data_IF_444160725993
#
_entry.id   IF_444160725993
#
_cell.length_a   1.000
_cell.length_b   1.000
_cell.length_c   1.000
_cell.angle_alpha   90.00
_cell.angle_beta   90.00
_cell.angle_gamma   90.00
#
_symmetry.space_group_name_H-M   'P 1'
#
loop_
_entity.id
_entity.type
_entity.pdbx_description
1 polymer ?
#
# COMPACT_ATOMS: atom_id res chain seq x y z
N UNK A 1 -2.91 -32.30 -15.91
CA UNK A 1 -3.83 -30.92 -16.03
C UNK A 1 -3.50 -29.97 -14.78
N UNK A 2 -2.13 -29.16 -14.43
CA UNK A 2 -2.02 -28.31 -13.79
C UNK A 2 -3.12 -27.53 -13.24
N UNK A 3 -3.58 -27.83 -12.17
CA UNK A 3 -4.49 -26.66 -11.59
C UNK A 3 -4.32 -25.41 -10.70
N UNK A 4 -2.50 -25.52 -10.80
CA UNK A 4 -2.00 -24.32 -10.15
C UNK A 4 -1.93 -23.31 -11.01
N UNK A 5 -2.77 -21.86 -11.11
CA UNK A 5 -2.42 -20.85 -11.98
C UNK A 5 -0.82 -20.57 -12.32
N UNK A 6 -0.36 -20.72 -11.05
CA UNK A 6 1.14 -20.07 -11.19
C UNK A 6 1.95 -21.37 -11.89
N UNK A 7 2.25 -22.53 -11.54
CA UNK A 7 2.60 -23.39 -12.51
C UNK A 7 2.33 -23.77 -13.95
N UNK A 8 1.05 -23.37 -14.21
CA UNK A 8 0.42 -23.59 -15.33
C UNK A 8 1.71 -21.60 -16.14
N UNK A 9 1.43 -20.60 -15.83
CA UNK A 9 2.24 -19.59 -16.44
C UNK A 9 3.54 -19.47 -16.11
N UNK A 10 4.06 -20.33 -15.42
CA UNK A 10 5.53 -20.58 -15.32
C UNK A 10 6.29 -22.03 -16.52
N UNK A 11 5.32 -22.79 -16.52
CA UNK A 11 5.93 -23.61 -17.68
C UNK A 11 5.45 -23.04 -19.48
N UNK A 12 4.42 -22.13 -18.95
CA UNK A 12 4.68 -21.73 -20.63
C UNK A 12 5.46 -20.06 -20.90
N UNK A 13 5.26 -19.34 -19.83
CA UNK A 13 6.40 -18.73 -19.75
C UNK A 13 7.71 -18.35 -18.78
N UNK A 14 8.23 -19.31 -18.58
CA UNK A 14 9.98 -20.04 -17.75
C UNK A 14 10.45 -18.14 -17.15
N UNK A 15 10.96 -17.65 -18.45
CA UNK A 15 11.15 -16.50 -18.55
C UNK A 15 10.88 -15.08 -17.95
N UNK A 16 9.30 -15.29 -17.24
CA UNK A 16 8.83 -13.96 -16.92
C UNK A 16 9.06 -14.16 -15.30
N UNK A 17 9.08 -13.22 -14.47
CA UNK A 17 9.12 -13.68 -13.15
C UNK A 17 8.22 -13.26 -12.48
N UNK A 18 7.31 -14.23 -11.55
CA UNK A 18 5.88 -14.40 -11.17
C UNK A 18 5.73 -12.89 -9.41
N UNK A 19 4.75 -11.83 -9.49
CA UNK A 19 4.84 -11.77 -8.52
C UNK A 19 3.69 -12.42 -7.84
N UNK A 20 4.11 -12.43 -6.53
CA UNK A 20 3.39 -13.28 -4.93
C UNK A 20 2.08 -13.06 -4.71
N UNK A 21 1.82 -12.58 -5.74
CA UNK A 21 -0.20 -11.96 -5.32
C UNK A 21 -0.54 -11.87 -6.30
N UNK A 22 -0.82 -12.69 -6.93
CA UNK A 22 -2.45 -13.17 -7.73
C UNK A 22 -3.58 -12.46 -7.30
N UNK A 23 -4.51 -12.51 -8.41
CA UNK A 23 -5.46 -12.45 -7.59
C UNK A 23 -6.97 -12.09 -8.95
N UNK A 24 -7.65 -12.71 -7.86
CA UNK A 24 -9.05 -13.36 -8.65
C UNK A 24 -9.86 -11.96 -9.15
N UNK A 25 -10.48 -11.91 -10.38
CA UNK A 25 -11.35 -10.60 -10.97
C UNK A 25 -12.60 -11.15 -10.98
N UNK A 26 -13.60 -10.61 -11.27
CA UNK A 26 -15.23 -10.84 -11.99
C UNK A 26 -15.36 -9.50 -13.39
N UNK A 27 -15.33 -11.07 -14.53
CA UNK A 27 -15.68 -10.33 -15.22
C UNK A 27 -16.83 -11.39 -16.22
N UNK A 28 -17.82 -10.18 -16.35
CA UNK A 28 -19.35 -11.27 -17.14
C UNK A 28 -19.74 -12.30 -16.70
N UNK A 29 -19.60 -12.64 -15.27
CA UNK A 29 -20.19 -13.29 -14.10
C UNK A 29 -19.16 -15.09 -14.64
N UNK A 30 -17.57 -14.72 -14.82
CA UNK A 30 -16.17 -15.52 -14.65
C UNK A 30 -15.64 -14.70 -14.25
N UNK A 31 -14.89 -15.79 -13.75
CA UNK A 31 -13.49 -15.63 -12.39
C UNK A 31 -12.22 -15.70 -13.83
N UNK A 32 -11.80 -14.67 -13.79
CA UNK A 32 -10.03 -14.28 -14.07
C UNK A 32 -9.35 -13.77 -12.65
N UNK A 33 -7.82 -15.16 -13.01
CA UNK A 33 -7.13 -14.58 -12.21
C UNK A 33 -5.96 -13.72 -13.14
N UNK A 34 -5.37 -12.38 -12.64
CA UNK A 34 -4.79 -11.77 -13.01
C UNK A 34 -3.20 -11.69 -12.27
N UNK A 35 -2.43 -12.01 -12.85
CA UNK A 35 -0.86 -12.64 -12.16
C UNK A 35 -0.12 -11.24 -13.12
N UNK A 36 1.20 -10.69 -12.22
CA UNK A 36 1.77 -9.28 -12.82
C UNK A 36 3.15 -10.37 -12.68
N UNK A 37 3.40 -9.61 -14.06
CA UNK A 37 4.94 -10.54 -14.14
C UNK A 37 6.05 -9.21 -14.48
N UNK A 38 7.27 -9.65 -14.16
CA UNK A 38 8.55 -8.73 -14.35
C UNK A 38 9.16 -9.57 -14.94
N UNK A 39 9.69 -8.57 -16.38
CA UNK A 39 11.11 -8.94 -17.03
C UNK A 39 11.76 -8.22 -15.91
N UNK A 40 13.31 -9.43 -15.48
CA UNK A 40 14.72 -9.10 -14.71
C UNK A 40 15.79 -9.44 -15.58
N UNK A 41 16.86 -8.59 -15.30
CA UNK A 41 18.17 -8.96 -15.53
C UNK A 41 19.03 -8.68 -14.27
N UNK A 42 19.87 -9.19 -14.46
CA UNK A 42 21.48 -9.03 -13.47
C UNK A 42 22.37 -8.39 -14.83
N UNK A 43 22.43 -8.08 -15.16
CA UNK A 43 23.37 -7.68 -16.59
C UNK A 43 23.20 -5.75 -17.01
N UNK A 44 22.00 -5.37 -16.33
CA UNK A 44 21.75 -4.27 -16.45
C UNK A 44 22.83 -3.36 -16.43
N UNK A 45 23.29 -2.37 -17.43
CA UNK A 45 24.81 -1.50 -17.11
C UNK A 45 24.15 -0.34 -16.19
N UNK A 46 24.84 -0.32 -15.88
CA UNK A 46 25.29 1.38 -14.34
C UNK A 46 24.11 1.35 -13.84
N UNK A 47 23.37 -0.01 -13.13
CA UNK A 47 22.41 -0.13 -12.77
C UNK A 47 22.97 -0.72 -10.62
N UNK A 48 22.68 -0.17 -10.04
CA UNK A 48 22.53 -0.81 -8.56
C UNK A 48 21.77 -2.01 -8.20
N UNK A 49 22.78 -3.70 -8.01
CA UNK A 49 21.76 -4.93 -7.28
C UNK A 49 21.20 -4.43 -6.39
N UNK A 50 19.78 -4.94 -6.54
CA UNK A 50 18.90 -5.47 -5.90
C UNK A 50 18.82 -7.15 -5.82
N UNK A 51 18.10 -7.34 -4.69
CA UNK A 51 17.14 -8.53 -3.77
C UNK A 51 16.05 -8.45 -3.71
N UNK A 52 15.13 -9.70 -4.09
CA UNK A 52 13.91 -9.46 -3.52
C UNK A 52 13.92 -11.38 -3.32
N UNK A 53 12.76 -11.86 -2.57
CA UNK A 53 12.44 -13.20 -2.44
C UNK A 53 11.07 -13.23 -3.85
N UNK A 54 11.04 -14.03 -5.29
CA UNK A 54 10.06 -13.92 -5.48
C UNK A 54 9.37 -15.34 -5.50
N UNK A 55 8.16 -16.11 -6.49
CA UNK A 55 7.90 -17.53 -6.53
C UNK A 55 9.23 -18.28 -6.54
N UNK A 56 10.49 -17.81 -6.95
CA UNK A 56 11.10 -19.13 -7.68
C UNK A 56 12.42 -18.82 -6.60
N UNK A 57 12.01 -17.97 -5.71
CA UNK A 57 13.01 -17.83 -4.52
C UNK A 57 13.93 -16.56 -4.70
N UNK A 58 15.16 -16.43 -3.99
CA UNK A 58 15.46 -15.37 -3.97
C UNK A 58 16.24 -15.20 -5.34
N UNK A 59 16.48 -13.98 -5.67
CA UNK A 59 17.07 -13.55 -6.63
C UNK A 59 17.50 -12.23 -6.86
N UNK A 60 18.93 -12.14 -6.80
CA UNK A 60 19.31 -10.80 -7.53
C UNK A 60 19.10 -10.65 -8.77
N UNK A 61 19.28 -9.35 -9.16
CA UNK A 61 18.79 -8.31 -10.36
C UNK A 61 19.24 -7.01 -10.26
N UNK A 62 19.48 -6.19 -11.01
CA UNK A 62 19.96 -4.96 -11.09
C UNK A 62 18.80 -4.03 -12.40
N UNK A 63 17.88 -5.13 -12.82
CA UNK A 63 16.51 -4.52 -13.87
C UNK A 63 15.71 -5.29 -13.19
N UNK A 64 14.42 -4.53 -13.17
CA UNK A 64 12.89 -4.80 -13.35
C UNK A 64 11.98 -3.74 -13.78
N UNK A 65 11.28 -4.35 -14.17
CA UNK A 65 9.94 -3.79 -15.06
C UNK A 65 8.76 -5.05 -14.35
N UNK A 66 7.54 -4.45 -14.39
CA UNK A 66 6.35 -4.83 -14.80
C UNK A 66 5.85 -4.50 -16.09
N UNK A 67 6.24 -5.77 -16.73
CA UNK A 67 5.88 -5.72 -18.29
C UNK A 67 4.85 -6.27 -19.12
N UNK A 68 4.23 -7.33 -18.37
CA UNK A 68 3.30 -7.95 -18.61
C UNK A 68 2.15 -8.31 -17.05
N UNK A 69 1.23 -8.07 -17.59
CA UNK A 69 -0.10 -8.55 -17.50
C UNK A 69 -0.69 -9.94 -17.83
N UNK A 70 -0.79 -10.79 -16.65
CA UNK A 70 -1.26 -12.16 -17.44
C UNK A 70 -2.70 -12.57 -16.96
N UNK A 71 -3.73 -12.76 -18.26
CA UNK A 71 -4.81 -12.78 -17.21
C UNK A 71 -5.41 -14.44 -17.74
N UNK A 72 -5.16 -15.01 -16.95
CA UNK A 72 -6.06 -16.48 -16.57
C UNK A 72 -7.34 -16.88 -16.69
N UNK A 73 -8.24 -17.52 -17.60
CA UNK A 73 -9.90 -17.98 -17.12
C UNK A 73 -9.17 -18.88 -16.24
N UNK A 74 -10.32 -18.94 -15.33
CA UNK A 74 -10.33 -19.56 -13.91
C UNK A 74 -11.15 -20.82 -14.49
N UNK A 75 -12.02 -20.83 -15.46
CA UNK A 75 -12.78 -22.58 -16.02
C UNK A 75 -12.01 -22.75 -16.56
N UNK A 76 -11.70 -22.40 -18.28
CA UNK A 76 -10.77 -22.64 -18.80
C UNK A 76 -9.55 -23.16 -19.46
N UNK A 77 -8.93 -22.18 -18.67
CA UNK A 77 -7.18 -21.82 -18.03
C UNK A 77 -6.81 -21.65 -18.95
N UNK A 78 -7.23 -21.10 -20.09
CA UNK A 78 -6.92 -19.97 -21.53
C UNK A 78 -5.92 -18.96 -20.55
N UNK A 79 -4.69 -18.85 -21.46
CA UNK A 79 -3.50 -17.81 -20.80
C UNK A 79 -3.69 -16.99 -22.05
N UNK A 80 -3.75 -15.59 -21.75
CA UNK A 80 -3.44 -14.60 -22.16
C UNK A 80 -2.64 -13.31 -21.93
N UNK A 81 -1.47 -12.94 -22.44
CA UNK A 81 -0.30 -12.18 -22.45
C UNK A 81 -0.58 -10.54 -22.33
N UNK A 82 -0.84 -9.55 -21.88
CA UNK A 82 -0.97 -8.03 -22.34
C UNK A 82 0.46 -7.30 -22.07
N UNK A 83 1.57 -6.88 -22.82
CA UNK A 83 2.38 -5.61 -22.45
C UNK A 83 1.53 -4.68 -22.26
N UNK A 84 2.27 -4.21 -20.51
CA UNK A 84 1.27 -3.22 -20.20
C UNK A 84 3.17 -2.01 -19.81
N UNK A 85 4.01 -1.99 -20.15
CA UNK A 85 5.29 -1.51 -20.72
C UNK A 85 5.48 -1.43 -22.05
N UNK A 86 5.69 -0.98 -22.77
CA UNK A 86 6.13 -1.29 -24.36
C UNK A 86 7.10 -0.80 -24.67
N UNK A 87 7.99 0.13 -23.48
CA UNK A 87 9.29 0.59 -24.14
C UNK A 87 10.44 -0.41 -23.16
N UNK A 88 10.05 -1.53 -22.38
CA UNK A 88 10.49 -2.57 -22.12
C UNK A 88 11.69 -2.78 -22.93
N UNK A 89 12.81 -2.76 -23.34
CA UNK A 89 13.79 -3.42 -24.89
C UNK A 89 13.79 -5.32 -23.94
N UNK A 90 13.46 -5.79 -22.66
CA UNK A 90 13.40 -7.34 -22.26
C UNK A 90 12.52 -8.13 -23.28
N UNK A 91 11.01 -7.20 -22.44
CA UNK A 91 9.48 -8.24 -23.26
C UNK A 91 9.26 -7.68 -24.83
N UNK A 92 10.25 -6.83 -25.16
CA UNK A 92 10.17 -6.23 -26.67
C UNK A 92 10.91 -7.53 -27.38
N UNK A 93 12.24 -8.04 -26.81
CA UNK A 93 12.89 -9.49 -27.12
C UNK A 93 11.84 -10.27 -27.23
N UNK A 94 11.10 -10.37 -26.46
CA UNK A 94 10.62 -12.25 -26.01
C UNK A 94 9.39 -11.60 -26.92
N UNK A 95 8.83 -10.59 -27.66
CA UNK A 95 7.58 -10.33 -28.19
C UNK A 95 8.00 -11.03 -29.44
N UNK A 96 9.55 -10.64 -29.81
CA UNK A 96 9.74 -10.94 -31.28
C UNK A 96 10.37 -12.22 -31.72
N UNK A 97 10.84 -12.98 -30.68
CA UNK A 97 11.18 -14.14 -30.17
C UNK A 97 10.09 -14.97 -30.62
N UNK A 98 8.54 -14.64 -29.81
CA UNK A 98 7.58 -15.90 -29.74
C UNK A 98 6.12 -14.93 -30.62
N UNK A 99 6.42 -14.85 -31.91
CA UNK A 99 5.26 -14.39 -32.29
C UNK A 99 3.78 -14.69 -31.79
N UNK A 100 2.55 -13.77 -31.75
CA UNK A 100 1.52 -14.15 -31.25
C UNK A 100 1.18 -14.08 -30.15
N UNK A 101 2.08 -14.91 -29.00
CA UNK A 101 2.37 -14.50 -27.36
C UNK A 101 1.63 -13.38 -27.02
N UNK A 102 1.94 -12.26 -26.98
CA UNK A 102 1.89 -11.26 -26.61
C UNK A 102 0.65 -10.38 -27.51
N UNK A 103 -0.05 -9.64 -26.17
CA UNK A 103 -1.06 -9.04 -26.83
C UNK A 103 -0.64 -7.51 -26.68
N UNK A 104 -1.12 -6.11 -27.52
CA UNK A 104 -1.23 -5.12 -27.15
C UNK A 104 -2.20 -5.03 -25.47
N UNK A 105 -1.91 -4.01 -24.57
CA UNK A 105 -2.77 -3.32 -23.32
C UNK A 105 -4.00 -3.26 -24.15
N UNK A 106 -3.71 -2.36 -25.02
CA UNK A 106 -5.27 -1.71 -25.88
C UNK A 106 -6.52 -3.13 -26.12
N UNK A 107 -5.84 -4.02 -26.49
CA UNK A 107 -6.75 -5.54 -26.62
C UNK A 107 -7.24 -6.10 -25.37
N UNK A 108 -6.68 -5.86 -24.20
CA UNK A 108 -7.30 -6.40 -23.10
C UNK A 108 -9.26 -5.63 -22.32
N UNK A 109 -9.64 -6.81 -22.51
CA UNK A 109 -11.34 -5.89 -22.14
C UNK A 109 -11.66 -4.57 -21.40
N UNK A 110 -12.30 -3.86 -21.06
CA UNK A 110 -11.95 -2.80 -20.72
C UNK A 110 -12.58 -3.19 -19.20
N UNK A 111 -13.17 -3.89 -18.63
CA UNK A 111 -13.93 -3.86 -17.41
C UNK A 111 -12.78 -4.85 -16.95
N UNK A 112 -11.99 -5.70 -17.32
CA UNK A 112 -9.98 -5.84 -16.52
C UNK A 112 -9.29 -5.34 -16.42
N UNK A 113 -9.15 -4.19 -17.68
CA UNK A 113 -8.44 -3.13 -17.50
C UNK A 113 -8.76 -2.58 -16.24
N UNK A 114 -9.77 -1.84 -16.04
CA UNK A 114 -9.76 -1.04 -14.65
C UNK A 114 -10.19 -1.51 -13.27
N UNK A 115 -9.79 -3.34 -13.13
CA UNK A 115 -9.38 -4.49 -12.21
C UNK A 115 -7.75 -4.47 -12.08
N UNK A 116 -6.76 -4.03 -13.03
CA UNK A 116 -5.53 -3.71 -13.22
C UNK A 116 -5.05 -3.36 -11.74
N UNK A 117 -4.20 -3.64 -10.84
CA UNK A 117 -3.58 -2.78 -9.80
C UNK A 117 -2.09 -2.37 -9.65
N UNK A 118 -1.53 -1.71 -9.02
CA UNK A 118 0.10 -1.45 -9.20
C UNK A 118 0.25 -2.77 -8.33
N UNK A 119 1.72 -3.53 -9.05
CA UNK A 119 2.41 -4.78 -8.24
C UNK A 119 2.59 -4.29 -7.05
N UNK A 120 2.97 -5.55 -6.28
CA UNK A 120 3.05 -5.08 -5.02
C UNK A 120 4.54 -5.43 -4.63
N UNK A 121 4.63 -6.47 -5.00
CA UNK A 121 6.51 -6.63 -5.02
C UNK A 121 7.48 -5.24 -5.46
N UNK A 122 6.95 -5.21 -6.79
CA UNK A 122 7.82 -3.91 -7.35
C UNK A 122 7.88 -2.63 -6.23
N UNK A 123 6.30 -2.59 -6.01
CA UNK A 123 6.32 -1.31 -5.40
C UNK A 123 6.65 -1.60 -4.28
N UNK A 124 7.22 -2.61 -2.98
CA UNK A 124 7.91 -2.42 -2.38
C UNK A 124 9.37 -2.55 -2.29
N UNK A 125 10.21 -2.85 -3.46
CA UNK A 125 11.61 -2.41 -4.26
C UNK A 125 11.41 -1.22 -4.46
N UNK A 126 10.87 -0.39 -5.06
CA UNK A 126 10.90 1.06 -5.82
C UNK A 126 10.90 1.73 -3.86
N UNK A 127 10.00 1.61 -2.96
CA UNK A 127 9.91 2.57 -2.15
C UNK A 127 11.55 1.90 -1.34
N UNK A 128 11.55 0.75 -1.50
CA UNK A 128 13.24 0.80 -0.28
C UNK A 128 14.30 1.30 -0.99
N UNK A 129 14.04 1.52 -2.44
CA UNK A 129 15.35 2.07 -3.22
C UNK A 129 14.76 3.71 -2.87
N UNK A 130 13.94 4.35 -3.15
CA UNK A 130 12.87 5.63 -3.20
C UNK A 130 14.12 6.23 -1.65
N UNK A 131 13.40 5.29 -0.33
CA UNK A 131 13.79 5.97 1.23
C UNK A 131 15.47 5.52 1.13
N UNK A 132 16.29 5.43 0.40
CA UNK A 132 17.71 6.47 0.29
C UNK A 132 17.88 7.17 -0.74
N UNK A 133 17.11 7.15 -1.61
CA UNK A 133 17.75 8.03 -2.90
C UNK A 133 16.71 9.02 -3.58
N UNK A 134 15.84 9.40 -2.41
CA UNK A 134 15.02 10.86 -2.38
C UNK A 134 15.84 11.77 -2.13
N UNK A 135 17.14 11.99 -1.87
CA UNK A 135 18.13 12.91 -1.32
C UNK A 135 18.22 13.40 -2.44
N UNK A 136 18.73 14.79 -2.48
CA UNK A 136 19.14 15.09 -4.25
C UNK A 136 20.96 15.81 -3.69
N UNK A 137 20.94 16.17 -2.27
CA UNK A 137 21.97 16.58 -1.50
C UNK A 137 23.02 15.54 -1.57
N UNK A 138 24.76 15.74 -2.06
CA UNK A 138 25.59 14.79 -1.54
C UNK A 138 26.02 14.39 -0.29
N UNK A 139 25.58 15.97 0.58
CA UNK A 139 26.37 15.89 1.93
C UNK A 139 25.20 15.08 2.86
N UNK A 140 24.24 15.40 2.80
CA UNK A 140 23.07 14.53 3.35
C UNK A 140 23.02 13.27 3.29
N UNK A 141 23.44 12.54 1.93
CA UNK A 141 23.49 11.38 1.19
C UNK A 141 24.46 10.62 2.09
N UNK A 142 25.53 10.96 1.75
CA UNK A 142 27.21 10.57 2.58
C UNK A 142 26.59 10.36 4.32
N UNK A 143 25.79 11.07 4.55
CA UNK A 143 25.79 11.33 6.15
C UNK A 143 24.24 10.46 6.47
N UNK A 144 23.70 10.27 5.69
CA UNK A 144 22.50 9.04 5.45
C UNK A 144 21.48 9.92 6.41
N UNK A 145 21.43 11.21 6.44
CA UNK A 145 20.99 11.76 7.59
C UNK A 145 19.40 11.87 7.00
N UNK A 146 19.00 12.35 6.32
CA UNK A 146 17.74 12.05 6.15
C UNK A 146 17.19 10.65 5.15
N UNK A 147 17.85 9.60 5.14
CA UNK A 147 17.27 8.18 5.06
C UNK A 147 15.90 7.67 5.62
N UNK A 148 14.95 7.55 4.75
CA UNK A 148 13.75 6.84 5.50
C UNK A 148 13.53 4.64 5.85
N UNK A 149 12.89 4.61 6.16
CA UNK A 149 12.88 3.23 6.66
C UNK A 149 10.78 2.84 6.88
N UNK A 150 10.44 2.21 6.36
CA UNK A 150 8.94 1.85 6.57
C UNK A 150 8.62 2.30 7.79
N UNK A 151 7.47 2.60 8.35
CA UNK A 151 6.58 3.34 9.65
C UNK A 151 6.99 1.70 10.01
N UNK A 152 6.84 1.66 11.93
CA UNK A 152 6.98 0.59 12.25
C UNK A 152 5.27 0.96 13.03
N UNK A 153 4.90 -0.31 13.63
CA UNK A 153 3.78 -0.44 14.89
C UNK A 153 4.24 -1.74 15.79
N UNK A 154 4.50 -1.22 16.78
CA UNK A 154 4.91 -2.74 17.56
C UNK A 154 6.27 -2.96 17.03
N UNK A 155 7.26 -2.47 16.41
CA UNK A 155 8.75 -2.57 16.00
C UNK A 155 8.52 -3.32 14.55
N UNK A 156 7.03 -3.74 13.98
CA UNK A 156 6.37 -4.42 13.05
C UNK A 156 6.94 -3.60 11.87
N UNK A 157 6.93 -3.18 10.30
CA UNK A 157 7.49 -2.53 9.30
C UNK A 157 5.62 -2.77 8.87
N UNK A 158 5.42 -1.57 8.41
CA UNK A 158 3.98 -1.59 7.98
C UNK A 158 4.23 -1.70 6.65
N UNK A 159 4.08 -2.73 6.12
CA UNK A 159 4.09 -3.50 4.60
C UNK A 159 3.09 -2.86 3.69
N UNK A 160 3.34 -2.30 2.45
CA UNK A 160 2.29 -1.94 1.57
C UNK A 160 1.03 -2.41 1.49
N UNK A 161 -0.34 -2.01 1.75
CA UNK A 161 -1.49 -2.31 1.47
C UNK A 161 -2.59 -1.37 0.32
N UNK A 162 -3.58 -2.15 0.00
CA UNK A 162 -4.11 -1.50 -1.17
C UNK A 162 -5.25 -0.90 -0.19
N UNK A 163 -5.43 0.33 -0.61
CA UNK A 163 -7.22 0.61 -0.46
C UNK A 163 -7.49 1.64 -1.46
N UNK A 164 -9.14 1.42 -1.18
CA UNK A 164 -9.81 2.53 -2.23
C UNK A 164 -10.44 3.40 -1.60
N UNK A 165 -10.09 4.85 -2.25
CA UNK A 165 -10.65 6.08 -1.66
C UNK A 165 -10.64 7.46 -2.86
N UNK A 166 -11.02 8.15 -2.68
CA UNK A 166 -10.62 9.61 -2.89
C UNK A 166 -9.27 10.34 -2.44
N UNK A 167 -8.13 10.04 -3.11
CA UNK A 167 -7.36 11.01 -2.51
C UNK A 167 -7.35 12.49 -2.78
N UNK A 168 -8.57 13.40 -3.21
CA UNK A 168 -8.37 14.79 -3.54
C UNK A 168 -8.00 14.90 -4.86
N UNK A 169 -7.66 13.82 -5.81
CA UNK A 169 -6.72 14.65 -7.20
C UNK A 169 -7.23 14.43 -8.06
N UNK A 170 -9.36 14.05 -8.11
CA UNK A 170 -10.24 13.83 -9.48
C UNK A 170 -11.24 14.31 -9.07
N UNK A 171 -11.35 15.19 -8.31
CA UNK A 171 -12.80 15.45 -7.25
C UNK A 171 -13.60 14.67 -7.63
N UNK A 172 -13.62 13.73 -6.23
CA UNK A 172 -14.82 12.37 -6.10
C UNK A 172 -14.28 10.94 -6.93
N UNK A 173 -13.48 11.01 -7.44
CA UNK A 173 -12.86 9.61 -8.20
C UNK A 173 -11.94 8.96 -7.48
N UNK A 174 -12.67 8.23 -6.57
CA UNK A 174 -12.47 6.85 -6.04
C UNK A 174 -10.99 6.20 -6.56
N UNK A 175 -9.96 6.02 -5.87
CA UNK A 175 -8.98 5.19 -6.77
C UNK A 175 -8.38 3.90 -5.71
N UNK A 176 -8.45 2.76 -6.52
CA UNK A 176 -8.07 1.79 -5.62
C UNK A 176 -6.21 1.78 -5.81
N UNK A 177 -5.80 2.13 -4.87
CA UNK A 177 -4.55 2.34 -4.76
C UNK A 177 -3.75 1.31 -3.41
N UNK A 178 -2.03 1.52 -3.78
CA UNK A 178 -1.30 0.82 -2.48
C UNK A 178 -0.47 2.29 -1.64
N UNK A 179 -0.93 2.06 -1.04
CA UNK A 179 0.08 3.02 0.59
C UNK A 179 0.90 2.80 0.93
N UNK A 180 2.09 3.16 1.15
CA UNK A 180 2.94 2.74 2.09
C UNK A 180 3.68 3.85 3.02
N UNK A 181 3.03 4.19 3.88
CA UNK A 181 3.72 5.26 4.95
C UNK A 181 5.37 5.03 5.32
N UNK A 182 6.17 6.01 5.65
CA UNK A 182 7.65 5.74 5.79
C UNK A 182 7.87 7.18 6.81
N UNK A 183 9.09 6.56 7.49
CA UNK A 183 9.47 7.77 8.85
C UNK A 183 10.82 7.80 8.74
N UNK A 184 11.79 8.96 8.87
CA UNK A 184 12.98 8.92 8.68
C UNK A 184 13.48 7.92 9.41
N UNK A 185 14.86 7.70 9.21
CA UNK A 185 15.78 6.70 10.18
C UNK A 185 15.90 7.22 12.01
N UNK A 186 15.53 6.40 12.94
CA UNK A 186 15.75 6.85 13.84
C UNK A 186 14.73 7.83 14.76
N UNK A 187 13.55 8.30 13.57
CA UNK A 187 12.72 8.72 14.33
C UNK A 187 11.23 8.38 14.39
N UNK A 188 10.41 9.13 14.53
CA UNK A 188 9.24 8.11 14.87
C UNK A 188 8.07 8.79 14.32
N UNK A 189 8.45 10.46 14.01
CA UNK A 189 7.46 11.31 12.92
C UNK A 189 7.30 10.50 11.43
N UNK A 190 6.14 10.68 11.25
CA UNK A 190 5.53 10.71 9.82
C UNK A 190 6.17 11.67 8.69
N UNK A 191 7.12 11.13 7.61
CA UNK A 191 7.65 11.70 6.90
C UNK A 191 7.19 11.68 5.17
N UNK A 192 6.94 11.25 4.98
CA UNK A 192 6.36 10.86 3.91
C UNK A 192 4.55 9.64 4.10
N UNK A 193 3.64 9.92 3.00
CA UNK A 193 3.14 8.77 2.56
C UNK A 193 3.19 8.27 1.20
N UNK A 194 3.55 7.06 0.41
CA UNK A 194 3.24 6.69 -1.13
C UNK A 194 2.16 6.10 -1.31
N UNK A 195 1.61 6.67 -2.62
CA UNK A 195 0.42 6.17 -2.97
C UNK A 195 0.38 5.79 -4.41
N UNK A 196 0.55 4.34 -4.60
CA UNK A 196 0.67 3.72 -6.37
C UNK A 196 -0.54 3.07 -6.70
N UNK A 197 -1.12 3.79 -7.91
CA UNK A 197 -1.95 3.42 -8.66
C UNK A 197 -1.80 3.01 -9.76
N UNK A 198 -2.93 3.21 -10.76
CA UNK A 198 -3.36 3.13 -12.10
C UNK A 198 -4.52 3.82 -12.89
N UNK A 199 -4.57 4.93 -11.92
CA UNK A 199 -5.68 6.27 -12.71
C UNK A 199 -4.72 7.12 -13.43
N UNK A 200 -5.21 7.72 -14.10
CA UNK A 200 -5.31 8.69 -15.39
C UNK A 200 -4.96 9.98 -14.60
N UNK A 201 -4.11 10.25 -13.34
CA UNK A 201 -4.67 11.83 -12.46
C UNK A 201 -4.67 12.87 -13.50
N UNK A 202 -4.15 12.82 -14.67
CA UNK A 202 -4.43 14.15 -15.76
C UNK A 202 -5.68 14.22 -16.28
N UNK A 203 -6.03 12.97 -16.77
CA UNK A 203 -7.40 13.32 -17.32
C UNK A 203 -8.72 12.63 -16.33
N UNK A 204 -7.85 12.55 -15.44
CA UNK A 204 -8.98 12.08 -14.07
C UNK A 204 -10.28 10.96 -14.49
N UNK A 205 -9.42 9.76 -15.19
CA UNK A 205 -10.44 8.40 -15.69
C UNK A 205 -9.65 7.05 -15.63
N UNK A 206 -10.29 6.33 -15.61
CA UNK A 206 -10.24 4.33 -15.26
C UNK A 206 -9.26 4.83 -16.55
N UNK A 207 -8.44 5.19 -16.88
CA UNK A 207 -7.35 5.32 -18.10
C UNK A 207 -6.43 4.14 -17.39
N UNK A 208 -5.69 2.95 -17.72
CA UNK A 208 -4.48 2.55 -16.91
C UNK A 208 -3.53 3.20 -17.49
N UNK A 209 -2.54 4.29 -16.28
CA UNK A 209 -1.42 4.59 -16.20
C UNK A 209 -0.83 4.55 -14.84
N UNK A 210 0.11 3.65 -14.64
CA UNK A 210 0.50 2.62 -13.24
C UNK A 210 1.40 4.16 -13.25
N UNK A 211 1.79 4.74 -11.38
CA UNK A 211 2.11 5.62 -11.17
C UNK A 211 2.81 5.82 -9.63
N UNK A 212 3.45 6.64 -9.08
CA UNK A 212 3.95 6.54 -7.68
C UNK A 212 3.72 7.96 -7.48
N UNK A 213 2.80 8.14 -6.41
CA UNK A 213 2.71 9.96 -6.03
C UNK A 213 3.45 9.89 -4.96
N UNK A 214 4.16 10.79 -3.94
CA UNK A 214 4.96 10.78 -2.74
C UNK A 214 4.31 12.31 -2.35
N UNK A 215 3.55 12.16 -0.83
CA UNK A 215 2.91 12.83 -0.20
C UNK A 215 4.20 13.34 0.66
N UNK A 216 4.91 14.31 0.37
CA UNK A 216 6.36 14.43 1.69
C UNK A 216 5.71 15.61 2.96
N UNK A 217 5.60 15.07 4.04
CA UNK A 217 5.82 16.32 5.15
C UNK A 217 6.72 17.25 5.40
N UNK A 218 7.13 18.62 5.57
CA UNK A 218 7.63 19.49 5.59
C UNK A 218 8.24 19.18 6.68
N UNK A 219 9.52 19.20 7.07
CA UNK A 219 10.45 18.76 8.32
C UNK A 219 9.78 19.56 9.83
N UNK A 220 9.37 20.60 9.50
CA UNK A 220 8.47 21.45 10.37
C UNK A 220 7.69 21.55 10.66
N UNK A 221 6.50 20.74 9.95
CA UNK A 221 5.47 19.82 10.65
C UNK A 221 5.70 18.47 10.88
N UNK A 222 5.19 18.42 12.71
CA UNK A 222 5.76 17.15 13.39
C UNK A 222 4.31 16.21 13.12
N UNK A 223 3.97 15.35 12.25
CA UNK A 223 2.93 14.45 12.37
C UNK A 223 3.56 13.47 12.46
N UNK A 224 2.52 12.81 13.75
CA UNK A 224 2.65 11.76 14.37
C UNK A 224 3.16 10.50 13.57
N UNK A 225 3.81 9.73 13.93
CA UNK A 225 4.08 7.94 12.68
C UNK A 225 3.11 7.27 13.77
N UNK A 226 3.08 5.89 12.50
CA UNK A 226 2.16 4.83 13.45
C UNK A 226 3.06 4.57 14.79
N UNK A 227 4.21 4.59 15.33
CA UNK A 227 4.37 4.18 16.58
C UNK A 227 4.09 5.04 17.26
N UNK A 228 4.02 6.35 17.58
CA UNK A 228 3.43 7.30 18.14
C UNK A 228 2.07 7.38 18.54
N UNK A 229 1.27 6.94 17.59
CA UNK A 229 -0.03 6.99 17.46
C UNK A 229 -0.23 5.31 18.18
N UNK A 230 0.33 4.80 18.16
CA UNK A 230 0.51 3.32 18.81
C UNK A 230 0.46 3.83 20.22
N UNK A 231 1.27 4.43 20.80
CA UNK A 231 2.28 4.57 21.97
C UNK A 231 0.85 5.85 22.43
N UNK A 232 0.28 6.51 21.80
CA UNK A 232 -1.27 7.17 22.49
C UNK A 232 -2.32 6.66 22.91
N UNK A 233 -2.18 5.24 21.95
CA UNK A 233 -3.15 4.68 22.06
C UNK A 233 -3.11 3.78 23.36
N UNK A 234 -2.16 3.02 23.70
CA UNK A 234 -1.75 2.61 24.98
C UNK A 234 -1.86 3.33 25.86
N UNK A 235 -1.55 4.58 26.08
CA UNK A 235 -1.49 5.83 26.96
C UNK A 235 -2.78 6.49 27.32
N UNK A 236 -3.98 5.92 26.82
CA UNK A 236 -4.97 6.55 26.71
C UNK A 236 -5.72 5.81 28.24
N UNK A 237 -6.36 6.26 29.16
CA UNK A 237 -6.50 5.80 30.38
C UNK A 237 -7.59 5.22 30.08
N UNK A 238 -8.85 5.34 28.98
CA UNK A 238 -9.81 4.63 29.25
C UNK A 238 -9.71 3.51 28.25
N UNK A 239 -9.05 3.90 27.40
CA UNK A 239 -8.58 2.34 25.95
C UNK A 239 -7.95 1.24 26.36
N UNK A 240 -6.41 2.16 27.52
CA UNK A 240 -6.03 0.94 28.31
C UNK A 240 -6.69 0.00 29.35
N UNK A 241 -7.75 0.87 29.94
CA UNK A 241 -8.42 0.10 31.09
C UNK A 241 -9.42 -1.02 30.26
N UNK A 242 -10.14 -0.60 29.24
CA UNK A 242 -10.84 -1.53 28.65
C UNK A 242 -9.84 -2.78 27.96
N UNK A 243 -8.72 -2.39 27.28
CA UNK A 243 -7.92 -3.46 27.15
C UNK A 243 -7.34 -4.71 28.11
N UNK A 244 -6.93 -3.74 29.55
CA UNK A 244 -6.98 -4.62 30.74
C UNK A 244 -7.80 -5.89 31.20
N UNK A 245 -9.40 -5.11 30.72
CA UNK A 245 -10.44 -5.72 31.17
C UNK A 245 -10.92 -7.12 30.22
N UNK A 246 -10.47 -6.69 29.00
CA UNK A 246 -11.38 -7.97 27.70
C UNK A 246 -9.91 -8.68 27.99
N UNK A 247 -8.64 -8.26 28.49
CA UNK A 247 -7.48 -9.40 28.55
C UNK A 247 -7.09 -9.77 29.79
N UNK A 248 -8.50 -10.81 30.04
CA UNK A 248 -8.85 -11.19 31.08
C UNK A 248 -8.67 -12.85 30.85
N UNK A 249 -8.74 -13.80 31.93
CA UNK A 249 -8.54 -15.32 31.79
C UNK A 249 -10.19 -15.82 30.81
N UNK A 250 -9.81 -16.14 29.79
CA UNK A 250 -10.50 -16.54 28.54
C UNK A 250 -10.95 -16.12 27.04
N UNK A 251 -10.26 -14.64 27.42
CA UNK A 251 -9.79 -13.48 26.34
C UNK A 251 -8.73 -12.91 26.50
N UNK A 252 -8.75 -12.73 24.52
CA UNK A 252 -7.09 -11.76 24.30
C UNK A 252 -7.58 -10.81 23.04
N UNK A 253 -6.96 -9.67 23.33
CA UNK A 253 -6.81 -8.18 22.55
C UNK A 253 -6.23 -8.29 21.58
N UNK A 254 -6.55 -8.22 20.30
CA UNK A 254 -5.62 -8.18 18.97
C UNK A 254 -6.01 -7.00 18.40
N UNK A 255 -4.60 -5.86 18.34
CA UNK A 255 -4.73 -4.97 17.65
C UNK A 255 -5.02 -5.50 16.09
N UNK A 256 -5.59 -5.12 14.66
CA UNK A 256 -5.45 -5.06 13.58
C UNK A 256 -4.31 -4.81 12.61
N UNK A 257 -4.48 -4.19 11.67
CA UNK A 257 -3.85 -3.69 11.11
C UNK A 257 -3.87 -2.20 11.30
N UNK A 258 -3.24 -0.89 12.06
CA UNK A 258 -3.17 0.47 11.33
C UNK A 258 -3.71 0.69 9.99
N UNK A 259 -4.48 1.75 9.60
CA UNK A 259 -4.68 2.17 8.63
C UNK A 259 -4.75 3.53 8.76
N UNK A 260 -3.91 3.89 7.44
CA UNK A 260 -3.32 5.39 7.39
C UNK A 260 -4.33 6.38 6.28
N UNK A 261 -4.88 6.98 6.65
CA UNK A 261 -5.92 7.79 5.40
C UNK A 261 -5.30 9.43 5.21
N UNK A 262 -4.29 9.35 4.28
CA UNK A 262 -4.17 11.06 4.16
C UNK A 262 -5.58 11.84 4.07
N UNK A 263 -5.94 12.71 4.31
CA UNK A 263 -7.22 13.52 4.51
C UNK A 263 -6.62 14.99 4.34
N UNK A 264 -6.74 15.53 2.98
CA UNK A 264 -5.85 16.92 2.72
C UNK A 264 -4.90 17.17 3.96
N UNK A 265 -4.86 18.32 4.51
CA UNK A 265 -3.93 18.19 5.58
C UNK A 265 -3.53 17.55 6.56
N UNK A 266 -3.84 16.00 6.95
CA UNK A 266 -4.40 15.73 8.02
C UNK A 266 -3.71 13.90 7.82
N UNK A 267 -3.44 13.51 8.27
CA UNK A 267 -3.53 11.99 8.76
C UNK A 267 -4.54 11.74 9.63
N UNK A 268 -5.23 10.21 8.67
CA UNK A 268 -6.50 9.95 9.99
C UNK A 268 -5.86 8.41 10.41
N UNK A 269 -5.58 7.81 11.44
CA UNK A 269 -5.41 6.73 11.87
C UNK A 269 -6.53 6.29 12.20
N UNK A 270 -6.51 4.45 11.61
CA UNK A 270 -7.90 3.64 11.96
C UNK A 270 -7.29 2.56 12.13
N UNK A 271 -7.23 1.98 13.63
CA UNK A 271 -6.66 0.69 14.19
C UNK A 271 -7.96 -0.30 14.67
N UNK A 272 -8.51 -1.03 13.92
CA UNK A 272 -9.61 -1.79 14.41
C UNK A 272 -9.21 -2.81 15.46
N UNK A 273 -9.81 -3.53 16.38
CA UNK A 273 -9.27 -4.27 17.66
C UNK A 273 -10.58 -5.21 17.90
N UNK A 274 -9.96 -6.67 17.61
CA UNK A 274 -10.61 -7.48 17.97
C UNK A 274 -10.65 -8.18 19.26
N UNK A 275 -11.41 -9.15 19.83
CA UNK A 275 -11.49 -10.07 20.30
C UNK A 275 -11.03 -11.57 19.77
N UNK A 276 -10.86 -12.55 20.53
CA UNK A 276 -10.72 -13.85 20.50
C UNK A 276 -10.74 -14.57 21.95
N UNK A 277 -11.36 -15.83 21.86
CA UNK A 277 -11.48 -16.61 22.93
C UNK A 277 -9.95 -17.02 22.60
N UNK A 278 -9.29 -17.63 24.37
CA UNK A 278 -8.06 -18.54 24.35
C UNK A 278 -8.34 -19.40 23.50
N UNK A 279 -9.43 -20.16 23.54
CA UNK A 279 -9.73 -21.66 23.27
C UNK A 279 -10.35 -22.06 22.27
N UNK A 280 -10.96 -21.19 21.46
CA UNK A 280 -11.27 -20.52 20.51
C UNK A 280 -11.34 -19.43 19.25
N UNK A 281 -9.89 -19.98 18.49
CA UNK A 281 -9.46 -18.07 18.06
C UNK A 281 -10.50 -18.03 17.05
N UNK A 282 -11.46 -17.44 17.11
CA UNK A 282 -12.13 -16.71 16.11
C UNK A 282 -12.21 -15.36 16.64
N UNK A 283 -11.55 -14.19 16.12
CA UNK A 283 -11.55 -13.08 15.87
C UNK A 283 -13.04 -12.39 15.62
N UNK A 284 -13.81 -11.46 16.69
CA UNK A 284 -14.37 -10.62 16.32
C UNK A 284 -14.28 -9.05 16.42
N UNK A 285 -14.75 -8.54 15.59
CA UNK A 285 -14.59 -7.16 15.89
C UNK A 285 -15.16 -6.26 16.70
N UNK A 286 -14.11 -6.15 17.98
CA UNK A 286 -14.88 -5.66 19.39
C UNK A 286 -14.79 -4.09 19.07
N UNK A 287 -13.85 -2.95 18.48
CA UNK A 287 -13.81 -1.48 18.59
C UNK A 287 -13.14 -1.39 17.43
N UNK A 288 -13.32 0.23 17.01
CA UNK A 288 -12.49 0.62 15.63
C UNK A 288 -12.00 1.87 16.92
N UNK A 289 -10.65 1.83 16.56
CA UNK A 289 -9.64 2.99 17.22
C UNK A 289 -9.39 4.02 16.17
N UNK A 290 -9.72 5.37 16.17
CA UNK A 290 -9.44 6.60 15.18
C UNK A 290 -8.83 7.64 16.29
N UNK A 291 -7.75 8.06 15.18
CA UNK A 291 -7.12 9.04 15.81
C UNK A 291 -6.78 10.46 14.68
N UNK A 292 -6.26 11.53 15.02
CA UNK A 292 -6.09 12.48 14.20
C UNK A 292 -5.34 13.61 15.80
N UNK A 293 -3.71 13.61 14.53
CA UNK A 293 -2.98 14.23 15.75
C UNK A 293 -2.56 13.51 17.20
N UNK A 294 -2.34 14.09 18.33
CA UNK A 294 -2.87 13.55 19.83
C UNK A 294 -4.33 13.35 20.26
N UNK A 295 -5.28 13.67 19.42
CA UNK A 295 -6.85 12.55 19.92
C UNK A 295 -6.62 11.27 19.29
N UNK A 296 -7.21 10.30 20.33
CA UNK A 296 -7.55 9.09 19.93
C UNK A 296 -8.77 8.82 21.28
N UNK A 297 -9.83 8.43 19.90
CA UNK A 297 -10.72 7.96 20.76
C UNK A 297 -11.20 6.48 19.79
N UNK A 298 -12.30 5.38 20.74
CA UNK A 298 -12.18 4.09 20.65
C UNK A 298 -14.24 3.97 20.67
N UNK A 299 -14.66 3.36 19.68
CA UNK A 299 -16.08 3.17 19.68
C UNK A 299 -16.56 1.58 18.81
N UNK A 300 -17.33 1.29 18.51
CA UNK A 300 -18.07 0.35 18.17
C UNK A 300 -17.93 0.40 16.93
N UNK A 301 -18.38 1.32 16.02
CA UNK A 301 -17.89 1.53 14.73
C UNK A 301 -17.25 2.75 14.21
N UNK A 302 -17.00 2.98 13.21
CA UNK A 302 -16.00 3.61 12.42
C UNK A 302 -16.70 5.12 12.64
N UNK A 303 -18.02 5.29 12.43
CA UNK A 303 -18.57 6.36 12.02
C UNK A 303 -18.60 7.15 13.63
N UNK A 304 -19.04 6.52 14.83
CA UNK A 304 -19.29 6.65 16.05
C UNK A 304 -18.27 7.63 16.30
N UNK A 305 -16.63 6.13 16.06
CA UNK A 305 -15.61 7.08 16.57
C UNK A 305 -15.02 8.39 15.29
N UNK A 306 -15.35 8.71 14.46
CA UNK A 306 -15.02 9.64 13.67
C UNK A 306 -16.04 10.79 14.20
N UNK A 307 -17.41 10.85 14.81
CA UNK A 307 -18.06 11.73 15.48
C UNK A 307 -17.80 12.16 16.69
N UNK A 308 -17.67 11.61 17.43
CA UNK A 308 -16.85 11.16 18.80
C UNK A 308 -15.76 12.29 18.60
N UNK A 309 -14.55 11.63 17.95
CA UNK A 309 -13.40 12.28 17.51
C UNK A 309 -13.99 14.13 17.12
N UNK A 310 -14.80 14.28 16.16
CA UNK A 310 -15.52 15.11 15.16
C UNK A 310 -15.68 16.42 16.63
N UNK A 311 -16.58 15.62 17.54
CA UNK A 311 -16.79 16.62 18.75
C UNK A 311 -15.92 16.88 19.53
N UNK A 312 -15.00 16.39 19.53
CA UNK A 312 -13.37 16.59 20.43
C UNK A 312 -12.47 18.12 20.16
N UNK A 313 -12.90 17.68 18.52
CA UNK A 313 -12.04 19.11 17.71
C UNK A 313 -13.14 20.56 18.00
N UNK A 314 -14.04 19.55 17.31
CA UNK A 314 -15.12 21.18 17.76
C UNK A 314 -15.25 21.81 19.16
N UNK A 315 -15.18 21.30 20.22
CA UNK A 315 -15.14 21.41 21.62
C UNK A 315 -13.26 22.51 21.90
N UNK A 316 -12.64 21.72 21.76
CA UNK A 316 -11.21 22.41 21.79
C UNK A 316 -11.22 23.85 21.09
N UNK A 317 -12.00 24.10 20.11
CA UNK A 317 -11.57 25.41 19.45
C UNK A 317 -13.15 26.58 20.30
N UNK A 318 -14.02 26.10 21.16
CA UNK A 318 -14.99 27.14 21.90
C UNK A 318 -14.59 27.40 23.47
N UNK A 319 -13.35 26.94 23.77
CA UNK A 319 -12.87 27.34 24.87
C UNK A 319 -11.95 28.39 24.78
N UNK A 320 -12.40 29.88 25.52
CA UNK A 320 -11.06 30.95 25.04
C UNK A 320 -10.43 31.37 26.01
N UNK A 321 -9.02 30.81 25.24
CA UNK A 321 -8.20 30.53 25.67
C UNK A 321 -6.57 29.59 25.42
N UNK A 322 -6.82 28.85 24.24
CA UNK A 322 -6.14 28.14 23.46
C UNK A 322 -5.95 28.56 22.04
N UNK A 323 -5.12 29.73 21.93
CA UNK A 323 -5.31 30.04 20.34
C UNK A 323 -4.43 28.79 19.74
N UNK A 324 -4.90 28.17 19.10
CA UNK A 324 -4.05 27.60 17.84
C UNK A 324 -4.49 28.83 16.34
N UNK A 325 -3.83 29.97 16.36
CA UNK A 325 -4.38 30.54 15.30
C UNK A 325 -3.44 29.61 13.84
N UNK A 326 -4.04 29.25 12.92
CA UNK A 326 -3.90 28.45 11.68
C UNK A 326 -4.76 28.88 11.06
N UNK A 327 -5.18 30.45 10.49
CA UNK A 327 -6.24 30.62 9.52
C UNK A 327 -5.73 29.72 8.05
N UNK A 328 -6.75 29.11 7.35
CA UNK A 328 -6.27 28.08 6.28
C UNK A 328 -6.73 29.84 5.43
N UNK A 329 -5.67 30.29 4.54
CA UNK A 329 -6.13 31.03 3.37
C UNK A 329 -5.82 29.25 2.24
N UNK A 330 -6.59 29.99 1.05
CA UNK A 330 -6.97 28.85 0.26
C UNK A 330 -5.82 28.90 -1.41
#
# INVERSE_FOLDING_TARGET
LMRNVIERISYITPFLHLDKDPYLVVHNNRFYWIQDAYTLSNYYPAARPAADHYLDGPQEFNYIRNSVKIVVDAYSGHVDYYIVDPKDPIINAYSRAYPGLFKSIDEIPQNLLDHLRYPRDLYEIQMKIYAKYHQNRPDLFYQQADTWQFATVDGQPVLPYFMTMDFGRCDGLEEFAMVNPMTPMQRHNLSMVGVAGTVDHQKCDTSYKPGITIYKFPKAVQVNGPSQVNALIDQNPEISAQFTLWNQQGSEVKKGRMIILPMGNSILYVQPIYMMATKTRMPELARIIVSIGNQVVMDKTLREAFDHLKSQFVTANTIPGLGVSGTLQQ
#
